data_IF_712145506391
#
_entry.id   IF_712145506391
#
_cell.length_a   1.000
_cell.length_b   1.000
_cell.length_c   1.000
_cell.angle_alpha   90.00
_cell.angle_beta   90.00
_cell.angle_gamma   90.00
#
_symmetry.space_group_name_H-M   'P 1'
#
loop_
_entity.id
_entity.type
_entity.pdbx_description
1 polymer ?
#
# COMPACT_ATOMS: atom_id res chain seq x y z
N UNK A 1 -8.39 -2.02 -9.71
CA UNK A 1 -7.49 -2.99 -9.37
C UNK A 1 -7.56 -3.52 -7.89
N UNK A 2 -8.86 -2.90 -7.14
CA UNK A 2 -9.43 -3.53 -5.67
C UNK A 2 -9.64 -5.39 -5.96
N UNK A 3 -10.07 -5.30 -7.27
CA UNK A 3 -10.54 -7.25 -7.29
C UNK A 3 -9.63 -8.11 -7.58
N UNK A 4 -8.56 -7.78 -7.45
CA UNK A 4 -7.11 -8.31 -7.32
C UNK A 4 -6.84 -8.60 -6.08
N UNK A 5 -6.64 -7.52 -5.57
CA UNK A 5 -6.58 -7.76 -4.34
C UNK A 5 -7.24 -8.64 -2.98
N UNK A 6 -8.36 -7.95 -3.34
CA UNK A 6 -9.72 -9.13 -3.25
C UNK A 6 -9.40 -10.71 -3.10
N UNK A 7 -9.06 -10.99 -4.48
CA UNK A 7 -8.71 -12.43 -4.97
C UNK A 7 -7.67 -13.11 -4.20
N UNK A 8 -6.41 -12.04 -4.18
CA UNK A 8 -5.00 -12.69 -3.48
C UNK A 8 -5.40 -12.71 -1.78
N UNK A 9 -5.95 -11.68 -1.60
CA UNK A 9 -6.66 -11.86 0.19
C UNK A 9 -7.44 -12.67 0.45
N UNK A 10 -8.51 -13.12 -0.57
CA UNK A 10 -8.96 -15.09 -0.27
C UNK A 10 -8.31 -15.91 -0.26
N UNK A 11 -7.66 -16.16 -1.57
CA UNK A 11 -6.36 -17.10 -1.37
C UNK A 11 -5.76 -17.28 -0.26
N UNK A 12 -5.21 -15.82 0.08
CA UNK A 12 -4.10 -15.69 1.13
C UNK A 12 -4.83 -16.80 2.29
N UNK A 13 -6.23 -16.27 2.53
CA UNK A 13 -6.83 -16.81 3.81
C UNK A 13 -6.65 -17.69 3.55
N UNK A 14 -7.74 -18.86 2.81
CA UNK A 14 -8.14 -19.89 2.25
C UNK A 14 -6.52 -20.69 2.44
N UNK A 15 -5.73 -20.84 2.58
CA UNK A 15 -4.18 -21.16 2.13
C UNK A 15 -3.53 -21.34 4.01
N UNK A 16 -3.61 -19.83 4.36
CA UNK A 16 -2.83 -19.84 5.85
C UNK A 16 -3.75 -20.28 6.20
N UNK A 17 -5.05 -19.99 6.40
CA UNK A 17 -6.11 -20.36 7.74
C UNK A 17 -5.88 -21.42 8.25
N UNK A 18 -6.64 -22.35 7.45
CA UNK A 18 -6.63 -24.20 7.87
C UNK A 18 -5.38 -24.66 8.33
N UNK A 19 -4.00 -23.63 8.20
CA UNK A 19 -2.30 -24.41 8.17
C UNK A 19 -2.29 -23.39 9.91
N UNK A 20 -2.50 -22.49 10.16
CA UNK A 20 -2.26 -21.87 11.47
C UNK A 20 -3.37 -21.99 12.19
N UNK A 21 -4.48 -22.76 12.02
CA UNK A 21 -5.91 -22.87 13.17
C UNK A 21 -5.36 -25.11 13.27
N UNK A 22 -5.23 -25.19 12.38
CA UNK A 22 -4.59 -26.97 12.72
C UNK A 22 -3.45 -26.65 13.92
N UNK A 23 -2.33 -25.94 13.57
CA UNK A 23 -1.02 -25.40 14.19
C UNK A 23 -1.61 -24.64 15.94
N UNK A 24 -2.40 -24.30 16.28
CA UNK A 24 -3.15 -23.68 17.24
C UNK A 24 -2.08 -22.26 17.37
N UNK A 25 -1.62 -22.10 16.64
CA UNK A 25 -0.87 -20.65 16.06
C UNK A 25 -1.81 -19.55 16.20
N UNK A 26 -2.39 -19.41 17.13
CA UNK A 26 -3.53 -17.63 17.38
C UNK A 26 -2.74 -16.52 16.95
N UNK A 27 -1.57 -16.73 17.37
CA UNK A 27 -0.03 -14.88 17.78
C UNK A 27 -0.01 -15.18 16.11
N UNK A 28 0.30 -16.19 15.50
CA UNK A 28 0.75 -16.22 14.16
C UNK A 28 -0.51 -15.62 13.56
N UNK A 29 -1.75 -16.47 13.62
CA UNK A 29 -3.02 -15.78 12.87
C UNK A 29 -3.34 -14.33 13.14
N UNK A 30 -2.57 -13.71 14.17
CA UNK A 30 -3.47 -12.24 14.29
C UNK A 30 -2.19 -11.65 13.57
N UNK A 31 -1.02 -11.59 13.70
CA UNK A 31 0.11 -11.28 12.76
C UNK A 31 -0.14 -11.30 11.36
N UNK A 32 -0.64 -12.21 10.50
CA UNK A 32 -1.45 -12.23 9.33
C UNK A 32 -2.38 -11.71 9.03
N UNK A 33 -3.82 -11.35 10.28
CA UNK A 33 -4.81 -10.96 9.67
C UNK A 33 -4.58 -9.73 10.06
N UNK A 34 -3.94 -8.95 10.41
CA UNK A 34 -3.22 -7.68 10.74
C UNK A 34 -2.35 -7.02 9.53
N UNK A 35 -1.68 -7.81 9.05
CA UNK A 35 -0.94 -7.48 7.80
C UNK A 35 -1.69 -7.89 6.44
N UNK A 36 -2.74 -8.69 6.83
CA UNK A 36 -3.80 -8.45 5.21
C UNK A 36 -4.69 -7.67 5.51
N UNK A 37 -5.62 -7.02 6.68
CA UNK A 37 -6.30 -5.85 6.63
C UNK A 37 -5.71 -4.41 6.17
N UNK A 38 -4.07 -4.38 6.83
CA UNK A 38 -3.11 -3.19 6.33
C UNK A 38 -3.39 -3.30 5.09
N UNK A 39 -2.86 -4.34 4.22
CA UNK A 39 -2.26 -4.96 2.75
C UNK A 39 -4.04 -4.28 2.30
N UNK A 40 -5.10 -4.48 2.49
CA UNK A 40 -6.81 -4.10 1.84
C UNK A 40 -6.88 -2.45 2.21
N UNK A 41 -6.74 -2.31 3.77
CA UNK A 41 -6.87 -0.58 3.55
C UNK A 41 -5.90 0.46 2.43
N UNK A 42 -4.79 -0.28 2.33
CA UNK A 42 -3.83 0.27 1.76
C UNK A 42 -4.48 0.19 0.20
N UNK A 43 -4.69 -0.88 -0.37
CA UNK A 43 -5.45 -0.67 -1.68
C UNK A 43 -6.39 -0.31 -1.83
N UNK A 44 -7.25 0.08 -0.70
CA UNK A 44 -8.57 0.72 -0.80
C UNK A 44 -8.38 1.96 -0.74
N UNK A 45 -7.20 2.79 0.05
CA UNK A 45 -6.94 4.01 0.22
C UNK A 45 -6.56 4.51 -1.22
N UNK A 46 -5.67 3.77 -2.08
CA UNK A 46 -4.72 3.84 -3.05
C UNK A 46 -6.13 3.98 -4.18
N UNK A 47 -6.93 3.58 -4.46
CA UNK A 47 -8.07 3.25 -5.21
C UNK A 47 -9.57 4.48 -4.60
N UNK A 48 -9.43 4.93 -3.49
CA UNK A 48 -10.15 6.18 -3.37
C UNK A 48 -9.47 7.61 -3.81
N UNK A 49 -8.10 7.59 -4.41
CA UNK A 49 -7.80 8.72 -4.75
C UNK A 49 -7.19 9.53 -3.35
N UNK A 50 -7.37 9.08 -2.19
CA UNK A 50 -6.60 9.89 -1.07
C UNK A 50 -5.62 10.06 -1.70
N UNK A 51 -5.16 11.53 -1.52
CA UNK A 51 -3.82 12.17 -2.10
C UNK A 51 -3.03 11.38 -1.18
N UNK A 52 -2.25 9.90 -1.74
CA UNK A 52 -0.90 9.89 -1.70
C UNK A 52 -0.14 10.62 -2.82
N UNK A 53 0.76 11.69 -2.60
CA UNK A 53 1.26 12.29 -3.45
C UNK A 53 2.08 11.33 -4.25
N UNK A 54 1.67 11.13 -5.41
CA UNK A 54 1.95 10.16 -6.16
C UNK A 54 3.74 10.57 -6.22
N UNK A 55 4.80 8.90 -6.60
CA UNK A 55 5.86 9.53 -6.22
C UNK A 55 6.44 10.10 -7.36
N UNK A 56 6.03 10.53 -8.59
CA UNK A 56 6.26 11.60 -9.69
C UNK A 56 5.95 13.17 -9.08
N UNK A 57 4.94 12.85 -8.28
CA UNK A 57 4.53 14.00 -7.75
C UNK A 57 5.22 14.75 -6.59
N UNK A 58 5.70 13.78 -5.63
CA UNK A 58 6.92 14.31 -4.54
C UNK A 58 8.01 14.86 -5.34
N UNK A 59 8.83 13.89 -6.37
CA UNK A 59 9.82 14.50 -6.68
C UNK A 59 9.54 15.88 -7.41
N UNK A 60 8.30 15.93 -8.34
CA UNK A 60 8.21 17.42 -8.94
C UNK A 60 8.04 18.32 -8.27
N UNK A 61 7.44 17.77 -7.15
CA UNK A 61 7.37 19.57 -5.61
C UNK A 61 8.40 19.54 -5.31
N UNK A 62 9.52 18.52 -4.86
CA UNK A 62 11.29 18.89 -4.75
C UNK A 62 11.96 19.36 -5.59
N UNK A 63 11.62 19.06 -7.11
CA UNK A 63 12.16 19.51 -8.24
C UNK A 63 11.47 20.76 -8.72
N UNK A 64 10.50 21.21 -8.74
CA UNK A 64 10.05 22.72 -8.92
C UNK A 64 10.63 23.81 -8.22
N UNK A 65 11.28 24.12 -6.86
CA UNK A 65 12.00 25.40 -6.85
C UNK A 65 13.09 25.16 -7.18
N UNK A 66 14.01 23.63 -7.40
CA UNK A 66 15.24 23.98 -8.14
C UNK A 66 15.35 24.45 -9.35
N UNK A 67 13.91 23.96 -10.21
CA UNK A 67 14.36 24.89 -11.71
C UNK A 67 13.69 26.27 -11.48
N UNK A 68 12.92 26.32 -10.52
CA UNK A 68 12.76 27.81 -10.53
C UNK A 68 14.21 28.49 -9.88
N UNK A 69 14.98 28.29 -9.14
CA UNK A 69 16.25 28.77 -8.54
C UNK A 69 16.99 29.07 -9.86
N UNK A 70 17.31 28.08 -11.17
CA UNK A 70 18.44 28.25 -12.22
C UNK A 70 17.60 28.73 -13.02
N UNK A 71 16.07 28.95 -13.22
CA UNK A 71 15.66 29.72 -14.11
C UNK A 71 15.68 31.39 -13.69
N UNK A 72 15.72 31.55 -12.62
CA UNK A 72 16.07 33.01 -11.98
C UNK A 72 17.56 33.65 -12.13
N UNK A 73 18.23 32.61 -12.24
CA UNK A 73 20.14 32.74 -12.54
C UNK A 73 19.96 33.12 -13.94
N UNK A 74 19.42 32.70 -14.69
CA UNK A 74 19.45 33.06 -16.08
C UNK A 74 18.44 34.05 -16.69
N UNK A 75 17.82 34.62 -15.76
CA UNK A 75 16.88 35.96 -15.90
C UNK A 75 17.21 37.03 -15.33
#
# INVERSE_FOLDING_TARGET
>A
MLWIAFLVAAGAVSYEYPKLRRAKQFKELWVFAVTLAFGLVLSIAENQHFPIPNPLDLITTLYKPMSRAILSIFN
#
